data_IF_970088135092
#
_entry.id   IF_970088135092
#
_cell.length_a   1.000
_cell.length_b   1.000
_cell.length_c   1.000
_cell.angle_alpha   90.00
_cell.angle_beta   90.00
_cell.angle_gamma   90.00
#
_symmetry.space_group_name_H-M   'P 1'
#
loop_
_entity.id
_entity.type
_entity.pdbx_description
1 polymer ?
#
# COMPACT_ATOMS: atom_id res chain seq x y z
N UNK A 1 -2.76 22.19 -0.29
CA UNK A 1 -2.11 22.70 -0.65
C UNK A 1 -1.17 24.11 -0.94
N UNK A 2 -1.29 25.18 0.70
CA UNK A 2 -1.37 26.97 -0.53
C UNK A 2 0.68 26.93 -0.61
N UNK A 3 1.34 26.48 -1.42
CA UNK A 3 2.36 26.78 -2.14
C UNK A 3 2.07 28.11 -2.66
N UNK A 4 2.30 29.08 -1.99
CA UNK A 4 1.85 30.43 -2.34
C UNK A 4 2.64 31.08 -3.59
N UNK A 5 2.83 32.04 -3.87
CA UNK A 5 3.29 32.56 -5.32
C UNK A 5 4.75 31.93 -6.27
N UNK A 6 5.60 31.51 -5.37
CA UNK A 6 6.40 30.68 -5.62
C UNK A 6 6.40 28.99 -6.13
N UNK A 7 4.59 28.40 -6.34
CA UNK A 7 4.80 26.99 -6.32
C UNK A 7 5.50 26.60 -7.79
N UNK A 8 5.23 27.64 -9.09
CA UNK A 8 6.20 27.53 -10.46
C UNK A 8 7.74 26.88 -9.99
N UNK A 9 8.09 28.15 -9.46
CA UNK A 9 9.80 27.54 -8.92
C UNK A 9 10.06 26.04 -8.47
N UNK A 10 8.98 25.98 -7.45
CA UNK A 10 9.19 24.90 -6.50
C UNK A 10 9.45 23.20 -7.45
N UNK A 11 8.45 22.98 -8.38
CA UNK A 11 7.86 22.10 -9.44
C UNK A 11 9.03 22.39 -10.34
N UNK A 12 9.98 23.35 -10.65
CA UNK A 12 11.09 23.47 -11.60
C UNK A 12 12.38 23.01 -10.90
N UNK A 13 12.53 22.48 -9.51
CA UNK A 13 13.73 22.19 -8.98
C UNK A 13 13.72 20.75 -9.01
N UNK A 14 14.82 20.32 -9.89
CA UNK A 14 15.08 18.36 -9.92
C UNK A 14 15.21 17.86 -8.48
N UNK A 15 15.80 19.01 -7.54
CA UNK A 15 16.03 18.52 -6.32
C UNK A 15 14.86 17.62 -5.93
N UNK A 16 13.51 18.79 -5.80
CA UNK A 16 12.16 18.59 -5.13
C UNK A 16 11.60 17.78 -5.78
N UNK A 17 12.68 17.50 -7.06
CA UNK A 17 10.92 16.49 -8.19
C UNK A 17 11.84 15.35 -7.76
N UNK A 18 13.52 15.19 -7.40
CA UNK A 18 13.67 13.82 -7.35
C UNK A 18 12.74 13.32 -5.98
N UNK A 19 13.11 14.26 -5.09
CA UNK A 19 12.58 13.53 -3.96
C UNK A 19 11.08 13.44 -3.59
N UNK A 20 10.12 14.07 -4.51
CA UNK A 20 8.66 13.97 -4.26
C UNK A 20 8.45 12.72 -5.57
N UNK A 21 9.54 12.12 -6.42
CA UNK A 21 9.36 10.86 -7.45
C UNK A 21 9.65 9.87 -5.94
N UNK A 22 10.76 9.48 -5.23
CA UNK A 22 10.86 9.00 -4.04
C UNK A 22 9.53 8.46 -3.18
N UNK A 23 9.10 9.90 -3.19
CA UNK A 23 7.71 10.19 -1.89
C UNK A 23 6.92 9.11 -3.01
N UNK A 24 6.12 8.92 -4.13
CA UNK A 24 5.54 8.50 -5.34
C UNK A 24 5.75 7.00 -4.81
N UNK A 25 6.87 6.90 -4.96
CA UNK A 25 7.37 5.26 -5.43
C UNK A 25 6.80 4.46 -3.52
N UNK A 26 7.64 5.21 -3.02
CA UNK A 26 7.15 4.41 -1.64
C UNK A 26 6.14 4.17 -1.35
N UNK A 27 5.24 5.91 -0.96
CA UNK A 27 3.89 6.02 -1.41
C UNK A 27 2.61 4.64 -1.74
N UNK A 28 3.24 4.21 -3.06
CA UNK A 28 3.32 3.21 -4.16
C UNK A 28 2.99 2.00 -3.52
N UNK A 29 4.04 1.74 -2.82
CA UNK A 29 4.29 0.28 -2.40
C UNK A 29 3.41 0.40 -1.06
N UNK A 30 3.52 1.14 -0.18
CA UNK A 30 3.37 1.10 0.95
C UNK A 30 0.95 0.96 0.86
N UNK A 31 1.00 1.58 -0.46
CA UNK A 31 -0.62 1.61 -0.45
C UNK A 31 -0.91 0.51 -1.08
N UNK A 32 0.20 -0.39 -2.28
CA UNK A 32 -0.14 -1.81 -2.58
C UNK A 32 -0.42 -3.05 -1.37
N UNK A 33 0.84 -2.88 -0.44
CA UNK A 33 0.66 -3.29 0.89
C UNK A 33 -0.95 -3.63 1.46
N UNK A 34 -1.24 -1.98 1.46
CA UNK A 34 -2.58 -1.82 2.46
C UNK A 34 -3.61 -2.83 1.72
N UNK A 35 -3.68 -1.99 0.60
CA UNK A 35 -4.52 -2.55 -0.61
C UNK A 35 -4.98 -4.50 -0.63
N UNK A 36 -3.38 -5.23 0.04
CA UNK A 36 -3.51 -6.52 -0.17
C UNK A 36 -3.76 -7.19 0.79
N UNK A 37 -3.62 -6.52 1.86
CA UNK A 37 -4.06 -6.54 3.42
C UNK A 37 -5.98 -6.44 3.58
N UNK A 38 -6.40 -5.36 2.64
CA UNK A 38 -8.04 -5.25 2.74
C UNK A 38 -8.40 -6.22 1.93
N UNK A 39 -7.74 -7.17 0.58
CA UNK A 39 -8.50 -8.17 0.10
C UNK A 39 -8.32 -9.19 0.83
N UNK A 40 -6.95 -9.62 1.42
CA UNK A 40 -7.06 -10.74 2.80
C UNK A 40 -7.56 -11.11 3.39
N UNK A 41 -8.26 -9.59 4.43
CA UNK A 41 -9.11 -9.89 5.40
C UNK A 41 -10.81 -9.96 4.19
N UNK A 42 -11.02 -10.03 3.32
CA UNK A 42 -12.39 -10.58 2.54
C UNK A 42 -12.25 -11.94 2.31
N UNK A 43 -10.75 -12.14 1.66
CA UNK A 43 -10.94 -13.52 1.19
C UNK A 43 -10.46 -14.75 2.42
N UNK A 44 -9.64 -14.04 3.55
CA UNK A 44 -9.47 -15.31 4.88
C UNK A 44 -10.59 -16.17 4.66
N UNK A 45 -12.11 -15.72 5.11
CA UNK A 45 -12.98 -16.14 5.77
C UNK A 45 -13.70 -17.36 4.92
N UNK A 46 -13.42 -17.20 3.38
CA UNK A 46 -13.69 -18.47 2.31
C UNK A 46 -12.36 -19.44 2.32
N UNK A 47 -11.24 -18.98 2.66
CA UNK A 47 -10.89 -20.14 2.90
C UNK A 47 -10.44 -21.73 3.46
N UNK A 48 -11.89 -21.97 4.05
CA UNK A 48 -11.54 -23.24 4.51
C UNK A 48 -11.18 -23.54 5.62
N UNK A 49 -9.43 -23.92 5.46
CA UNK A 49 -8.59 -24.50 6.31
C UNK A 49 -7.69 -23.59 6.65
N UNK A 50 -6.78 -24.19 7.33
CA UNK A 50 -5.16 -23.68 7.53
C UNK A 50 -4.71 -23.51 6.35
N UNK A 51 -4.79 -24.68 5.36
CA UNK A 51 -3.78 -24.86 3.90
C UNK A 51 -4.14 -24.25 3.43
N UNK A 52 -5.64 -23.33 2.96
CA UNK A 52 -6.61 -22.19 2.40
C UNK A 52 -5.93 -21.23 2.74
N UNK A 53 -5.72 -20.98 3.96
CA UNK A 53 -5.15 -19.70 4.74
C UNK A 53 -3.80 -19.55 3.98
N UNK A 54 -2.75 -20.50 4.33
CA UNK A 54 -1.50 -20.28 3.84
C UNK A 54 -1.22 -20.32 2.06
N UNK A 55 -2.25 -21.38 1.37
CA UNK A 55 -2.04 -20.55 -0.17
C UNK A 55 -2.42 -19.23 -0.71
N UNK A 56 -3.80 -18.55 0.23
CA UNK A 56 -4.04 -17.37 -0.06
C UNK A 56 -2.85 -16.09 0.38
N UNK A 57 -2.04 -16.40 1.70
CA UNK A 57 -0.86 -15.88 2.04
C UNK A 57 0.15 -15.77 0.76
N UNK A 58 0.88 -16.77 0.52
CA UNK A 58 1.61 -16.97 -0.72
C UNK A 58 1.45 -16.50 -1.57
N UNK A 59 0.24 -16.40 -2.58
CA UNK A 59 -0.65 -15.76 -3.32
C UNK A 59 -0.12 -14.46 -3.29
N UNK A 60 -1.03 -13.66 -2.16
CA UNK A 60 -0.59 -12.31 -1.98
C UNK A 60 0.32 -11.89 -1.72
N UNK A 61 1.35 -12.47 -1.46
CA UNK A 61 2.76 -12.52 -0.89
C UNK A 61 3.18 -12.28 -2.22
N UNK A 62 3.47 -13.10 -2.94
CA UNK A 62 4.30 -13.60 -4.95
C UNK A 62 3.24 -11.87 -5.90
N UNK A 63 1.98 -11.69 -5.41
CA UNK A 63 1.22 -11.02 -5.91
C UNK A 63 1.79 -9.37 -5.54
N UNK A 64 2.29 -9.20 -4.44
CA UNK A 64 3.26 -7.78 -4.16
C UNK A 64 4.32 -7.99 -4.83
N UNK A 65 5.10 -8.75 -4.91
CA UNK A 65 6.45 -9.16 -5.20
C UNK A 65 6.78 -8.70 -7.33
N UNK A 66 5.40 -9.19 -7.59
CA UNK A 66 4.97 -9.65 -9.10
C UNK A 66 4.51 -8.03 -9.71
N UNK A 67 3.79 -6.55 -8.97
CA UNK A 67 3.17 -6.23 -9.30
C UNK A 67 4.46 -5.06 -8.97
N UNK A 68 5.17 -5.20 -7.72
CA UNK A 68 6.45 -4.08 -7.93
C UNK A 68 7.38 -4.25 -8.99
N UNK A 69 7.39 -5.24 -8.88
CA UNK A 69 8.34 -5.74 -10.15
C UNK A 69 8.17 -5.31 -11.35
N UNK A 70 7.12 -5.03 -11.78
CA UNK A 70 6.16 -4.71 -13.18
C UNK A 70 6.37 -3.12 -12.99
N UNK A 71 6.84 -2.15 -12.24
CA UNK A 71 6.68 -1.27 -12.29
C UNK A 71 8.20 -0.53 -12.77
N UNK A 72 8.72 0.66 -13.63
CA UNK A 72 9.80 1.03 -13.88
C UNK A 72 10.36 1.14 -12.67
N UNK A 73 12.00 0.64 -12.04
CA UNK A 73 12.53 0.64 -10.95
C UNK A 73 13.16 1.67 -10.73
N UNK A 74 12.70 2.50 -9.59
CA UNK A 74 13.27 3.87 -9.39
C UNK A 74 14.88 4.19 -8.76
N UNK A 75 15.05 5.10 -9.29
CA UNK A 75 16.53 5.41 -8.89
C UNK A 75 17.56 5.40 -7.50
N UNK A 76 16.36 5.54 -6.96
CA UNK A 76 16.69 5.69 -5.22
C UNK A 76 16.70 3.84 -4.94
N UNK A 77 16.15 3.30 -5.93
CA UNK A 77 15.82 1.68 -5.00
C UNK A 77 16.77 0.98 -6.23
N UNK A 78 17.95 0.80 -6.32
CA UNK A 78 19.07 0.19 -7.38
C UNK A 78 18.96 -1.04 -6.78
N UNK A 79 18.67 -1.95 -5.47
CA UNK A 79 18.66 -2.94 -5.07
C UNK A 79 17.18 -3.57 -5.44
N UNK A 80 15.96 -2.70 -5.82
CA UNK A 80 14.71 -3.49 -5.93
C UNK A 80 14.16 -3.27 -5.01
N UNK A 81 13.09 -4.18 -4.53
CA UNK A 81 11.80 -3.76 -3.36
C UNK A 81 11.97 -5.00 -2.77
N UNK A 82 12.91 -5.73 -2.73
CA UNK A 82 12.90 -7.50 -1.53
C UNK A 82 12.59 -6.85 0.17
N UNK A 83 12.89 -5.66 0.59
CA UNK A 83 13.16 -4.98 1.83
C UNK A 83 11.18 -4.55 2.01
N UNK A 84 11.14 -4.13 1.12
CA UNK A 84 9.96 -3.92 1.28
C UNK A 84 8.76 -5.11 1.40
N UNK A 85 9.46 -6.33 0.10
CA UNK A 85 8.45 -7.39 0.25
C UNK A 85 9.07 -8.21 1.17
N UNK A 86 9.82 -8.57 1.95
CA UNK A 86 10.11 -8.92 3.26
C UNK A 86 9.18 -8.33 4.10
N UNK A 87 9.16 -6.78 4.80
CA UNK A 87 8.48 -6.21 5.21
C UNK A 87 7.12 -6.94 4.97
N UNK A 88 6.95 -6.56 3.91
CA UNK A 88 4.95 -7.07 3.80
C UNK A 88 4.65 -8.42 4.11
N UNK A 89 5.47 -9.19 4.22
CA UNK A 89 5.45 -11.20 4.26
C UNK A 89 4.93 -10.92 5.66
N UNK A 90 5.60 -10.24 6.48
CA UNK A 90 5.94 -10.37 8.23
C UNK A 90 4.52 -9.31 8.23
N UNK A 91 4.51 -8.56 7.45
CA UNK A 91 2.69 -7.81 8.26
C UNK A 91 1.58 -8.66 7.95
N UNK A 92 1.86 -9.28 6.20
CA UNK A 92 0.77 -10.39 5.89
C UNK A 92 0.57 -11.52 7.33
N UNK A 93 1.66 -12.10 7.42
CA UNK A 93 1.83 -13.11 8.45
C UNK A 93 1.24 -12.69 9.60
N UNK A 94 1.49 -11.62 10.25
CA UNK A 94 0.70 -10.83 11.25
C UNK A 94 -0.97 -10.65 11.40
N UNK A 95 -0.94 -10.16 10.01
CA UNK A 95 -2.60 -10.01 9.88
C UNK A 95 -3.18 -11.62 9.83
N UNK A 96 -2.76 -12.36 9.34
CA UNK A 96 -3.28 -13.80 9.56
C UNK A 96 -3.46 -14.70 11.07
N UNK A 97 -2.25 -14.32 11.64
CA UNK A 97 -2.36 -14.59 12.88
C UNK A 97 -3.46 -13.47 13.70
N UNK A 98 -4.14 -12.71 13.31
CA UNK A 98 -4.54 -12.34 13.93
C UNK A 98 -6.31 -11.42 13.46
N UNK A 99 -7.20 -11.33 14.52
CA UNK A 99 -8.61 -10.66 13.85
C UNK A 99 -8.19 -9.40 12.82
N UNK A 100 -9.15 -9.47 11.88
CA UNK A 100 -9.16 -8.43 10.66
C UNK A 100 -8.90 -7.47 11.00
N UNK A 101 -8.22 -6.28 10.68
CA UNK A 101 -8.08 -5.16 11.56
C UNK A 101 -9.14 -4.19 10.18
N UNK A 102 -10.04 -3.44 10.67
CA UNK A 102 -10.93 -1.74 10.08
C UNK A 102 -9.63 -1.36 8.69
N UNK A 103 -10.38 -1.22 7.86
CA UNK A 103 -9.83 -0.81 6.59
C UNK A 103 -8.86 0.63 6.77
N UNK A 104 -9.37 1.37 7.84
CA UNK A 104 -9.11 2.72 8.12
C UNK A 104 -7.77 2.53 8.93
N UNK A 105 -7.56 1.33 9.74
CA UNK A 105 -6.45 1.06 10.56
C UNK A 105 -4.94 0.48 9.61
N UNK A 106 -5.60 -0.45 8.71
CA UNK A 106 -4.64 -0.54 8.06
C UNK A 106 -3.80 0.08 6.97
N UNK A 107 -4.54 1.29 6.77
CA UNK A 107 -4.03 2.46 6.49
C UNK A 107 -3.59 3.42 6.91
N UNK A 108 -3.22 3.26 8.16
CA UNK A 108 -2.09 4.02 9.01
C UNK A 108 -0.75 3.71 8.78
N UNK A 109 -0.31 2.23 8.11
CA UNK A 109 0.95 2.09 7.43
C UNK A 109 1.19 3.09 6.44
N UNK A 110 0.39 3.11 5.44
CA UNK A 110 0.49 4.09 4.03
C UNK A 110 0.75 5.76 4.72
N UNK A 111 0.02 6.11 5.75
CA UNK A 111 0.16 6.92 5.77
C UNK A 111 1.10 7.40 6.48
N UNK A 112 2.07 6.75 7.57
CA UNK A 112 3.08 6.97 8.27
C UNK A 112 4.00 6.65 6.90
N UNK A 113 4.39 5.86 5.89
CA UNK A 113 5.18 6.22 5.01
C UNK A 113 4.96 7.07 4.18
N UNK A 114 3.96 8.17 3.43
CA UNK A 114 3.86 9.17 3.05
C UNK A 114 4.27 9.97 3.52
N UNK A 115 4.07 10.89 4.88
CA UNK A 115 4.75 11.12 5.91
C UNK A 115 5.77 11.42 6.10
N UNK A 116 6.49 9.96 5.75
CA UNK A 116 8.10 9.94 6.12
C UNK A 116 8.39 10.31 4.72
N UNK A 117 8.04 10.52 3.82
CA UNK A 117 8.61 10.31 2.54
C UNK A 117 8.42 11.82 1.75
N UNK A 118 7.15 12.48 2.37
CA UNK A 118 6.77 13.63 1.74
C UNK A 118 7.79 14.73 1.76
N UNK A 119 8.25 15.45 0.73
CA UNK A 119 9.16 16.63 0.37
C UNK A 119 9.18 17.77 1.06
N UNK A 120 8.39 18.22 1.98
CA UNK A 120 7.34 19.22 2.50
C UNK A 120 8.51 19.83 4.05
N UNK A 121 8.78 20.60 4.29
CA UNK A 121 9.34 21.10 5.27
C UNK A 121 8.45 20.72 6.61
N UNK A 122 9.11 20.13 7.65
CA UNK A 122 8.69 19.48 9.12
C UNK A 122 8.00 20.14 9.80
N UNK A 123 7.64 21.76 9.93
CA UNK A 123 6.50 22.66 10.15
C UNK A 123 5.24 22.70 9.49
N UNK A 124 5.30 22.85 8.04
CA UNK A 124 4.27 22.52 7.38
C UNK A 124 3.81 21.19 7.30
N UNK A 125 4.77 19.98 7.55
CA UNK A 125 3.83 18.72 7.20
C UNK A 125 3.26 18.37 9.06
N UNK A 126 3.59 19.23 9.67
CA UNK A 126 2.62 18.97 11.19
C UNK A 126 1.50 19.59 10.63
N UNK A 127 1.08 21.07 10.33
CA UNK A 127 0.01 21.49 10.05
C UNK A 127 -0.85 20.59 9.14
N UNK A 128 -0.24 20.08 8.29
CA UNK A 128 -1.10 19.31 6.94
C UNK A 128 -1.27 17.37 7.36
N UNK A 129 -0.74 17.58 8.12
CA UNK A 129 -0.69 15.89 8.89
C UNK A 129 -2.09 15.57 8.92
N UNK A 130 -3.16 16.04 9.42
CA UNK A 130 -4.36 15.56 9.86
C UNK A 130 -5.17 15.49 8.38
N UNK A 131 -4.72 16.36 7.37
CA UNK A 131 -5.50 16.49 6.14
C UNK A 131 -4.65 15.51 5.23
N UNK A 132 -3.67 15.27 4.81
CA UNK A 132 -2.90 14.46 4.40
C UNK A 132 -3.30 13.02 5.00
N UNK A 133 -3.58 12.65 6.27
CA UNK A 133 -3.41 11.43 6.91
C UNK A 133 -5.04 11.03 6.60
N UNK A 134 -6.29 11.81 6.77
CA UNK A 134 -7.43 11.90 6.07
C UNK A 134 -7.37 11.79 4.39
N UNK A 135 -6.80 12.27 3.70
CA UNK A 135 -6.81 11.78 2.63
C UNK A 135 -6.20 10.56 1.85
N UNK A 136 -5.41 10.14 2.48
CA UNK A 136 -5.36 9.00 2.48
C UNK A 136 -5.84 7.70 3.00
N UNK A 137 -6.31 8.05 3.81
CA UNK A 137 -7.71 6.86 4.40
C UNK A 137 -8.68 7.05 3.96
N UNK A 138 -9.26 8.32 3.05
CA UNK A 138 -10.26 8.37 2.40
C UNK A 138 -10.20 7.26 1.07
N UNK A 139 -8.98 7.55 0.33
CA UNK A 139 -8.47 6.58 -0.84
C UNK A 139 -8.82 5.05 -0.12
N UNK A 140 -8.28 4.77 0.34
CA UNK A 140 -8.12 3.39 1.09
C UNK A 140 -9.49 2.84 1.33
N UNK A 141 -10.57 3.90 1.90
CA UNK A 141 -11.88 3.26 1.98
C UNK A 141 -12.55 3.25 0.27
N UNK A 142 -12.64 4.22 -0.38
CA UNK A 142 -12.77 4.31 -1.62
C UNK A 142 -12.14 2.63 -2.09
N UNK A 143 -11.11 2.32 -2.19
CA UNK A 143 -10.99 1.26 -2.41
C UNK A 143 -11.41 0.04 -2.20
N UNK A 144 -11.77 0.30 -0.73
CA UNK A 144 -12.52 -0.87 -0.25
C UNK A 144 -13.93 -1.20 -0.73
N UNK A 145 -14.69 0.21 -0.82
CA UNK A 145 -16.02 0.02 -1.37
C UNK A 145 -16.31 -0.82 -2.60
N UNK A 146 -14.92 0.00 -3.41
CA UNK A 146 -14.63 -0.66 -5.07
C UNK A 146 -14.39 -2.49 -4.64
N UNK A 147 -13.43 -2.83 -4.29
CA UNK A 147 -13.46 -4.26 -3.60
C UNK A 147 -14.94 -5.10 -3.57
N UNK A 148 -15.82 -4.26 -2.62
CA UNK A 148 -16.70 -4.59 -2.33
C UNK A 148 -18.04 -5.17 -3.71
N UNK A 149 -17.42 -4.21 -4.51
CA UNK A 149 -18.72 -3.91 -5.62
C UNK A 149 -17.92 -4.88 -6.46
N UNK A 150 -16.84 -5.17 -6.59
CA UNK A 150 -16.20 -5.97 -8.06
C UNK A 150 -15.61 -6.84 -7.57
N UNK A 151 -15.30 -7.79 -6.51
CA UNK A 151 -14.35 -8.52 -6.49
C UNK A 151 -15.14 -9.74 -6.23
N UNK A 152 -15.01 -10.92 -7.03
CA UNK A 152 -15.51 -11.95 -7.06
C UNK A 152 -14.66 -12.60 -6.46
N UNK A 153 -14.98 -12.87 -5.22
CA UNK A 153 -14.47 -13.67 -3.77
C UNK A 153 -14.34 -14.95 -3.89
N UNK A 154 -15.76 -15.49 -4.34
CA UNK A 154 -15.67 -16.76 -4.81
C UNK A 154 -14.56 -17.15 -6.24
N UNK A 155 -14.88 -16.65 -7.02
CA UNK A 155 -14.14 -17.01 -8.47
C UNK A 155 -12.56 -17.23 -8.07
N UNK A 156 -12.15 -15.97 -7.24
CA UNK A 156 -10.72 -15.68 -6.63
C UNK A 156 -10.43 -17.03 -5.74
N UNK A 157 -11.45 -17.65 -5.19
CA UNK A 157 -10.63 -18.72 -4.12
C UNK A 157 -10.54 -20.12 -4.60
N UNK A 158 -11.57 -20.25 -5.83
CA UNK A 158 -11.10 -21.25 -6.74
C UNK A 158 -10.71 -21.26 -7.75
N UNK A 159 -10.16 -20.34 -8.34
CA UNK A 159 -8.78 -19.90 -8.56
C UNK A 159 -7.35 -20.39 -7.98
N UNK A 160 -7.72 -19.89 -6.59
CA UNK A 160 -6.53 -20.12 -5.93
C UNK A 160 -6.37 -21.73 -5.22
N UNK A 161 -7.71 -22.34 -5.15
CA UNK A 161 -7.58 -23.86 -4.80
C UNK A 161 -7.07 -24.41 -6.21
N UNK A 162 -7.43 -24.22 -7.48
CA UNK A 162 -6.98 -24.84 -8.17
C UNK A 162 -5.72 -25.00 -8.64
N UNK A 163 -4.36 -24.41 -8.13
CA UNK A 163 -3.26 -24.33 -7.99
C UNK A 163 -2.61 -23.22 -8.79
N UNK A 164 -2.84 -22.06 -9.51
CA UNK A 164 -2.82 -21.11 -10.11
C UNK A 164 -1.21 -20.40 -9.92
#
# INVERSE_FOLDING_TARGET
MKAGVNRNKLFSEPAFLEELGRCRWEAFAAVLADAILITETKLRPLSGDPAGVTRLGNRLGRLYGERLAAEQRPAHRPDGWDDLTGTFLARLAEAQANPPKPPHEIANHSVRVVMDTLPIHAEHRRHDREAISGGVKFYILALHEALEKELDAQAVMADLAAGG
#
